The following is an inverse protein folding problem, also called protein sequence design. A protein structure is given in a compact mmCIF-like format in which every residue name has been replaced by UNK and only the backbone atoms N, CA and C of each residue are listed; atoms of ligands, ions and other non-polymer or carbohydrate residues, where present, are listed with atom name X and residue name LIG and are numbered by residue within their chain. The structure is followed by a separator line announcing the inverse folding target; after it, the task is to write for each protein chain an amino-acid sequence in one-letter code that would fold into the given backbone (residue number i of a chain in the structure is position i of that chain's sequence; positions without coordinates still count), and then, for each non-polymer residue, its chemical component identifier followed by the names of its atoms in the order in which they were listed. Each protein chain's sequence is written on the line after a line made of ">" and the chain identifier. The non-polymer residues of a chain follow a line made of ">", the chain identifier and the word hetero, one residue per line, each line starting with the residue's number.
data_IF_648124512575
#
_entry.id   IF_648124512575
#
_cell.length_a   1.000
_cell.length_b   1.000
_cell.length_c   1.000
_cell.angle_alpha   90.00
_cell.angle_beta   90.00
_cell.angle_gamma   90.00
#
_symmetry.space_group_name_H-M   'P 1'
#
loop_
_entity.id
_entity.type
_entity.pdbx_description
1 polymer ?
#
# COMPACT_ATOMS: atom_id res chain seq x y z
N UNK A 1 3.24 31.73 -51.26
CA UNK A 1 2.66 31.50 -50.84
C UNK A 1 2.11 30.85 -49.76
N UNK A 2 2.21 30.72 -48.48
CA UNK A 2 2.31 29.83 -47.39
C UNK A 2 1.38 28.88 -46.94
N UNK A 3 2.03 27.74 -46.96
CA UNK A 3 1.24 26.52 -46.20
C UNK A 3 1.49 26.26 -44.88
N UNK A 4 0.36 26.51 -44.16
CA UNK A 4 0.38 26.40 -42.32
C UNK A 4 0.81 25.03 -42.11
N UNK A 5 1.67 25.01 -41.11
CA UNK A 5 2.03 23.79 -40.67
C UNK A 5 1.44 23.86 -39.29
N UNK A 6 0.80 23.03 -39.28
CA UNK A 6 -0.41 22.44 -38.33
C UNK A 6 0.85 22.23 -36.97
N UNK A 7 0.49 22.82 -36.07
CA UNK A 7 0.48 22.89 -34.81
C UNK A 7 -0.29 22.23 -33.77
N UNK A 8 -0.12 20.63 -33.88
CA UNK A 8 -0.87 19.44 -33.31
C UNK A 8 -0.04 18.43 -32.99
N UNK A 9 1.41 18.95 -32.34
CA UNK A 9 2.05 17.98 -31.00
C UNK A 9 2.60 18.74 -29.77
N UNK A 10 1.77 19.07 -29.40
CA UNK A 10 2.57 19.76 -28.10
C UNK A 10 2.58 18.47 -26.99
N UNK A 11 3.40 17.72 -26.66
CA UNK A 11 3.63 16.97 -25.55
C UNK A 11 3.13 17.77 -24.10
N UNK A 12 2.19 16.59 -24.02
CA UNK A 12 1.42 16.77 -22.99
C UNK A 12 2.62 17.63 -21.93
N UNK A 13 2.30 18.77 -21.23
CA UNK A 13 3.31 19.34 -19.78
C UNK A 13 3.13 17.94 -18.83
N UNK A 14 4.24 17.55 -18.38
CA UNK A 14 3.97 16.58 -16.89
C UNK A 14 3.26 16.85 -16.23
N UNK A 15 2.27 16.50 -16.05
CA UNK A 15 1.14 17.14 -14.93
C UNK A 15 1.97 16.28 -13.40
N UNK A 16 2.68 17.06 -12.89
CA UNK A 16 3.41 16.70 -11.47
C UNK A 16 2.38 16.33 -10.85
N UNK A 17 2.18 15.22 -10.79
CA UNK A 17 1.25 14.50 -9.49
C UNK A 17 2.17 14.35 -8.27
N UNK A 18 1.44 15.09 -6.96
CA UNK A 18 2.24 15.27 -6.28
C UNK A 18 1.34 13.51 -4.75
N UNK A 19 1.68 12.34 -5.36
CA UNK A 19 1.72 11.43 -5.30
C UNK A 19 1.45 11.19 -3.78
N UNK A 20 2.59 11.50 -2.97
CA UNK A 20 2.72 10.99 -1.50
C UNK A 20 1.77 12.08 -1.16
N UNK A 21 1.02 13.51 -1.37
CA UNK A 21 0.35 13.98 -0.59
C UNK A 21 -0.72 13.96 -0.61
N UNK A 22 -1.43 13.36 -1.91
CA UNK A 22 -2.95 12.46 -1.99
C UNK A 22 -3.49 12.07 -1.08
N UNK A 23 -4.44 12.19 -0.23
CA UNK A 23 -5.04 11.73 1.19
C UNK A 23 -5.72 10.83 0.54
N UNK A 24 -6.40 10.97 -0.67
CA UNK A 24 -7.09 9.18 -0.70
C UNK A 24 -6.96 8.28 -2.28
N UNK A 25 -5.45 7.95 -1.63
CA UNK A 25 -4.62 7.25 -2.64
C UNK A 25 -5.73 5.60 -2.58
N UNK A 26 -5.82 5.17 -1.23
CA UNK A 26 -6.88 4.49 -1.20
C UNK A 26 -8.23 4.71 -0.92
N UNK A 27 -9.05 3.65 -1.65
CA UNK A 27 -11.06 3.81 -1.39
C UNK A 27 -10.89 3.49 0.09
N UNK A 28 -9.95 2.46 0.65
CA UNK A 28 -10.06 1.77 1.82
C UNK A 28 -9.95 2.41 3.33
N UNK A 29 -10.30 2.72 4.40
CA UNK A 29 -9.46 3.42 5.24
C UNK A 29 -8.50 1.85 6.43
N UNK A 30 -7.53 1.81 6.49
CA UNK A 30 -6.68 0.78 6.85
C UNK A 30 -6.20 1.16 8.11
N UNK A 31 -6.61 1.24 9.82
CA UNK A 31 -5.77 1.60 10.61
C UNK A 31 -4.11 1.53 9.95
N UNK A 32 -3.36 2.29 10.54
CA UNK A 32 -1.91 2.38 10.74
C UNK A 32 -1.95 2.78 9.21
N UNK A 33 -2.77 3.15 7.88
CA UNK A 33 -2.02 3.16 6.32
C UNK A 33 -0.91 3.72 5.94
N UNK A 34 0.06 2.90 5.94
CA UNK A 34 1.40 2.89 5.39
C UNK A 34 1.60 3.70 4.50
N UNK A 35 0.78 4.69 3.82
CA UNK A 35 1.02 5.83 2.80
C UNK A 35 1.79 6.63 3.00
N UNK A 36 2.55 7.28 4.45
CA UNK A 36 3.69 7.88 4.57
C UNK A 36 4.93 7.32 4.32
N UNK A 37 4.64 6.03 4.89
CA UNK A 37 6.05 5.13 4.02
C UNK A 37 6.44 4.91 2.67
N UNK A 38 5.74 5.31 1.65
CA UNK A 38 5.90 4.99 0.27
C UNK A 38 7.02 5.48 -0.57
N UNK A 39 7.21 6.84 0.32
CA UNK A 39 8.37 8.16 -0.07
C UNK A 39 10.06 7.65 0.42
N UNK A 40 9.21 6.76 1.63
CA UNK A 40 11.20 6.14 2.04
C UNK A 40 11.01 4.38 1.69
N UNK A 41 10.30 4.23 1.22
CA UNK A 41 10.25 2.66 -0.12
C UNK A 41 10.86 2.93 -1.23
N UNK A 42 10.28 4.07 -1.95
CA UNK A 42 10.58 4.57 -3.00
C UNK A 42 12.22 5.02 -3.03
N UNK A 43 12.80 5.55 -1.85
CA UNK A 43 13.93 5.85 -1.64
C UNK A 43 14.98 4.89 -1.80
N UNK A 44 14.71 3.16 -0.74
CA UNK A 44 15.39 2.35 -0.89
C UNK A 44 15.29 1.65 -2.10
N UNK A 45 14.36 1.55 -2.54
CA UNK A 45 14.29 0.97 -4.45
C UNK A 45 14.78 1.58 -5.01
N UNK A 46 15.05 3.08 -5.03
CA UNK A 46 16.07 3.96 -5.95
C UNK A 46 17.38 3.49 -5.74
N UNK A 47 18.17 2.89 -4.59
CA UNK A 47 19.50 2.91 -3.97
C UNK A 47 19.31 1.49 -4.53
N UNK A 48 18.29 0.45 -5.03
CA UNK A 48 19.07 -0.81 -5.63
C UNK A 48 19.36 -0.56 -7.00
N UNK A 49 20.16 -1.32 -7.41
CA UNK A 49 20.32 -1.52 -9.12
C UNK A 49 19.57 -1.80 -10.31
N UNK A 50 18.49 -1.91 -9.69
CA UNK A 50 16.81 -2.50 -10.80
C UNK A 50 15.97 -1.73 -10.30
N UNK A 51 15.22 -0.77 -11.29
CA UNK A 51 13.71 -0.74 -11.17
C UNK A 51 12.81 -1.78 -10.43
N UNK A 52 11.96 -2.27 -9.94
CA UNK A 52 10.74 -3.14 -9.77
C UNK A 52 9.99 -3.71 -11.03
N UNK A 53 10.60 -4.55 -11.58
CA UNK A 53 9.56 -4.64 -12.40
C UNK A 53 7.85 -5.35 -11.67
N UNK A 54 8.32 -6.22 -10.75
CA UNK A 54 7.07 -6.41 -10.20
C UNK A 54 6.91 -6.06 -8.53
N UNK A 55 6.67 -5.45 -7.87
CA UNK A 55 6.25 -5.14 -6.85
C UNK A 55 4.80 -5.99 -6.42
N UNK A 56 5.97 -6.50 -5.24
CA UNK A 56 4.41 -7.63 -4.63
C UNK A 56 4.42 -7.46 -2.95
N UNK A 57 2.93 -7.17 -2.73
CA UNK A 57 2.40 -6.45 -1.67
C UNK A 57 1.08 -7.98 -0.74
N UNK A 58 1.41 -8.94 0.07
CA UNK A 58 0.77 -9.92 0.27
C UNK A 58 0.11 -9.76 1.39
N UNK A 59 0.11 -8.33 1.95
CA UNK A 59 -0.64 -8.16 3.00
C UNK A 59 -1.35 -7.14 2.78
N UNK A 60 -1.87 -7.02 1.50
CA UNK A 60 -2.76 -5.85 0.76
C UNK A 60 -3.29 -4.80 1.37
N UNK A 61 -3.69 -4.88 2.09
CA UNK A 61 -5.03 -4.14 3.13
C UNK A 61 -5.58 -3.30 2.79
N UNK A 62 -5.08 -1.86 2.70
CA UNK A 62 -5.29 -0.76 2.03
C UNK A 62 -4.73 -0.50 0.59
N UNK A 63 -3.72 -1.24 0.49
CA UNK A 63 -2.99 -1.26 -0.96
C UNK A 63 -1.72 0.10 -1.09
N UNK A 64 -2.09 0.47 -0.18
CA UNK A 64 -1.56 2.41 -0.18
C UNK A 64 -0.17 2.22 -0.61
N UNK A 65 0.58 1.77 -0.12
CA UNK A 65 2.13 1.42 -0.63
C UNK A 65 2.24 1.47 -2.11
N UNK A 66 1.56 -0.24 -2.89
CA UNK A 66 1.96 -0.28 -4.03
C UNK A 66 0.92 0.35 -5.05
N UNK A 67 0.08 1.32 -4.32
CA UNK A 67 -1.00 2.00 -5.69
C UNK A 67 0.21 3.52 -5.47
N UNK A 68 0.58 3.62 -4.41
CA UNK A 68 1.58 5.05 -4.37
C UNK A 68 2.62 4.86 -5.36
N UNK A 69 3.23 3.50 -5.06
CA UNK A 69 4.69 3.44 -6.53
C UNK A 69 4.42 3.12 -7.93
N UNK A 70 3.20 2.59 -7.98
CA UNK A 70 2.31 2.47 -8.91
C UNK A 70 2.01 3.65 -10.02
N UNK A 71 1.57 4.22 -9.65
CA UNK A 71 0.60 5.41 -9.49
C UNK A 71 2.22 6.70 -10.14
N UNK A 72 3.16 6.35 -9.19
CA UNK A 72 4.37 7.46 -9.48
C UNK A 72 4.77 6.94 -10.56
N UNK A 73 4.78 5.77 -10.96
CA UNK A 73 5.66 4.69 -12.03
C UNK A 73 7.13 4.86 -11.73
N UNK A 74 6.86 4.68 -10.55
CA UNK A 74 8.25 4.19 -9.80
C UNK A 74 8.61 2.05 -9.93
N UNK A 75 7.18 1.26 -9.83
CA UNK A 75 7.19 0.07 -10.57
C UNK A 75 6.20 -0.49 -11.58
N UNK A 76 6.51 -0.83 -12.60
CA UNK A 76 6.22 -1.63 -13.81
C UNK A 76 4.52 -1.83 -13.63
N UNK A 77 4.73 -3.55 -12.46
CA UNK A 77 3.52 -3.86 -12.15
C UNK A 77 3.38 -3.96 -10.63
N UNK A 78 2.21 -4.31 -10.23
CA UNK A 78 1.97 -4.96 -8.97
C UNK A 78 1.20 -6.39 -8.71
N UNK A 79 1.49 -6.73 -7.56
CA UNK A 79 0.70 -7.84 -7.46
C UNK A 79 0.34 -7.67 -5.85
N UNK A 80 -0.56 -7.71 -5.65
CA UNK A 80 -1.55 -8.43 -4.59
C UNK A 80 -2.18 -9.35 -4.44
N UNK A 81 -1.93 -9.12 -2.76
CA UNK A 81 -2.59 -10.73 -1.90
C UNK A 81 -2.96 -10.11 -0.80
N UNK A 82 -4.09 -10.86 -0.18
CA UNK A 82 -4.28 -10.76 1.00
C UNK A 82 -5.20 -11.86 1.28
N UNK A 83 -5.36 -12.12 2.89
CA UNK A 83 -5.53 -13.84 3.58
C UNK A 83 -7.26 -13.27 3.57
N UNK A 84 -7.76 -11.73 3.57
CA UNK A 84 -9.01 -11.73 4.38
C UNK A 84 -9.41 -11.71 2.74
N UNK A 85 -10.76 -12.40 2.38
CA UNK A 85 -11.18 -12.94 1.46
C UNK A 85 -12.11 -11.74 0.91
N UNK A 86 -12.96 -10.75 1.45
CA UNK A 86 -13.45 -9.28 1.20
C UNK A 86 -12.78 -8.58 0.84
N UNK A 87 -11.21 -8.27 1.42
CA UNK A 87 -10.22 -7.28 1.04
C UNK A 87 -10.02 -7.68 -0.54
N UNK A 88 -9.36 -9.00 -0.56
CA UNK A 88 -9.46 -9.98 -1.41
C UNK A 88 -10.18 -9.34 -2.91
N UNK A 89 -10.97 -9.73 -2.60
CA UNK A 89 -12.62 -9.63 -3.41
C UNK A 89 -13.06 -7.79 -4.07
N UNK A 90 -12.31 -6.92 -2.98
CA UNK A 90 -12.50 -5.53 -3.42
C UNK A 90 -11.47 -5.10 -4.04
N UNK A 91 -10.32 -5.37 -3.91
CA UNK A 91 -8.68 -5.51 -4.79
C UNK A 91 -9.14 -6.21 -6.24
N UNK A 92 -9.39 -7.08 -6.28
CA UNK A 92 -9.80 -7.66 -7.64
C UNK A 92 -11.00 -6.99 -9.16
N UNK A 93 -12.60 -6.58 -7.94
CA UNK A 93 -12.83 -6.23 -8.36
C UNK A 93 -12.66 -4.53 -9.48
N UNK A 94 -11.81 -3.68 -8.34
CA UNK A 94 -11.70 -2.33 -8.84
C UNK A 94 -10.51 -2.61 -10.52
N UNK A 95 -10.08 -4.04 -9.81
CA UNK A 95 -9.17 -3.89 -11.22
C UNK A 95 -9.21 -4.84 -12.32
N UNK A 96 -11.05 -5.10 -12.34
CA UNK A 96 -11.32 -5.94 -13.57
C UNK A 96 -11.97 -5.19 -14.92
N UNK A 97 -13.28 -5.96 -15.07
CA UNK A 97 -14.13 -5.18 -15.86
C UNK A 97 -15.46 -4.55 -15.07
N UNK A 98 -15.47 -5.24 -13.64
CA UNK A 98 -16.77 -4.97 -12.81
C UNK A 98 -16.50 -3.54 -11.99
N UNK A 99 -15.45 -2.83 -12.32
CA UNK A 99 -15.19 -1.88 -11.41
C UNK A 99 -15.90 -0.44 -11.64
N UNK A 100 -16.93 -0.30 -13.01
CA UNK A 100 -17.84 0.62 -12.84
C UNK A 100 -18.79 0.70 -11.66
N UNK A 101 -19.61 -0.93 -12.12
CA UNK A 101 -20.66 -1.75 -11.84
C UNK A 101 -20.08 -1.68 -10.21
N UNK A 102 -19.01 -1.32 -9.17
CA UNK A 102 -18.59 -1.08 -8.29
C UNK A 102 -18.96 0.37 -7.79
N UNK A 103 -18.87 0.83 -8.69
CA UNK A 103 -18.32 2.62 -8.52
C UNK A 103 -20.17 3.10 -8.22
N UNK A 104 -20.83 2.75 -9.55
CA UNK A 104 -22.40 3.26 -9.64
C UNK A 104 -22.45 2.43 -8.25
N UNK A 105 -22.96 1.10 -7.60
CA UNK A 105 -23.51 0.80 -5.91
C UNK A 105 -22.84 1.90 -5.13
N UNK A 106 -21.07 2.31 -5.29
CA UNK A 106 -21.31 3.16 -4.41
C UNK A 106 -21.36 4.63 -3.85
N UNK A 107 -21.84 4.75 -5.53
CA UNK A 107 -22.55 6.32 -5.89
C UNK A 107 -23.76 6.30 -5.38
N UNK A 108 -24.67 5.30 -5.57
CA UNK A 108 -26.24 5.10 -5.59
C UNK A 108 -26.45 4.82 -4.43
N UNK A 109 -25.86 3.88 -3.62
CA UNK A 109 -26.30 2.77 -2.58
C UNK A 109 -26.94 3.64 -1.33
N UNK A 110 -27.99 3.27 -0.74
CA UNK A 110 -28.75 3.96 0.53
C UNK A 110 -27.04 3.70 1.88
N UNK A 111 -27.12 4.98 2.64
CA UNK A 111 -25.85 4.64 3.62
C UNK A 111 -26.58 4.69 5.11
N UNK A 112 -27.47 4.09 5.27
CA UNK A 112 -28.13 3.82 6.41
C UNK A 112 -27.97 2.69 7.16
N UNK A 113 -28.29 2.84 8.59
CA UNK A 113 -28.27 1.73 9.82
C UNK A 113 -28.20 0.14 8.92
N UNK A 114 -29.73 0.03 8.96
CA UNK A 114 -30.19 -0.63 8.67
C UNK A 114 -29.40 -1.23 7.22
N UNK A 115 -29.20 -0.61 6.06
CA UNK A 115 -28.30 -1.29 5.30
C UNK A 115 -26.85 -1.61 5.98
N UNK A 116 -26.30 -1.24 6.81
CA UNK A 116 -25.23 -2.06 7.44
C UNK A 116 -25.82 -2.93 8.36
N UNK A 117 -26.75 -3.18 8.96
CA UNK A 117 -27.05 -4.50 9.68
C UNK A 117 -26.93 -5.72 8.80
N UNK A 118 -27.72 -5.27 7.34
CA UNK A 118 -27.81 -6.14 6.24
C UNK A 118 -27.04 -6.09 5.85
N UNK A 119 -25.59 -5.56 5.41
CA UNK A 119 -24.33 -6.11 4.93
C UNK A 119 -23.48 -6.84 5.96
N UNK A 120 -23.54 -6.32 7.14
CA UNK A 120 -23.10 -7.28 8.53
C UNK A 120 -23.52 -8.96 8.56
N UNK A 121 -24.76 -8.56 8.09
CA UNK A 121 -25.40 -10.08 8.07
C UNK A 121 -25.44 -11.02 6.56
N UNK A 122 -25.20 -9.92 5.29
CA UNK A 122 -25.35 -10.63 4.05
C UNK A 122 -23.92 -11.48 3.78
N UNK A 123 -24.42 -12.97 3.11
CA UNK A 123 -23.22 -13.85 2.66
C UNK A 123 -23.37 -13.36 1.19
N UNK A 124 -22.35 -12.70 0.77
CA UNK A 124 -21.98 -12.43 -0.69
C UNK A 124 -22.18 -13.52 -2.09
N UNK A 125 -23.29 -13.63 -2.53
CA UNK A 125 -23.27 -14.19 -3.68
C UNK A 125 -22.42 -14.33 -4.69
N UNK A 126 -21.96 -13.29 -4.83
CA UNK A 126 -20.65 -12.49 -6.28
C UNK A 126 -19.69 -11.82 -5.44
N UNK A 127 -18.54 -11.89 -6.55
CA UNK A 127 -17.29 -11.00 -6.32
C UNK A 127 -17.83 -9.72 -6.37
N UNK A 128 -18.46 -9.31 -7.34
CA UNK A 128 -19.14 -8.06 -7.12
C UNK A 128 -19.67 -7.21 -5.37
N UNK A 129 -20.40 -8.72 -5.07
CA UNK A 129 -21.15 -7.82 -3.88
C UNK A 129 -20.41 -8.14 -2.69
N UNK A 130 -19.12 -8.98 -2.84
CA UNK A 130 -18.26 -8.93 -1.79
C UNK A 130 -17.11 -8.18 -1.64
N UNK A 131 -17.12 -7.41 -2.85
CA UNK A 131 -16.40 -6.26 -3.32
C UNK A 131 -17.04 -4.79 -2.23
N UNK A 132 -18.16 -5.18 -2.66
CA UNK A 132 -19.34 -3.90 -1.71
C UNK A 132 -19.36 -3.92 -0.49
N UNK A 133 -19.50 -5.24 -0.10
CA UNK A 133 -19.51 -5.72 1.54
C UNK A 133 -18.57 -4.93 1.93
N UNK A 134 -16.96 -5.36 1.49
CA UNK A 134 -16.11 -5.18 1.89
C UNK A 134 -15.67 -3.02 2.17
N UNK A 135 -16.02 -2.71 1.01
CA UNK A 135 -16.18 -1.33 0.82
C UNK A 135 -17.13 -0.64 1.61
N UNK A 136 -18.38 -0.99 1.67
CA UNK A 136 -19.39 -0.53 2.59
C UNK A 136 -18.89 -0.67 4.02
N UNK A 137 -18.84 -1.80 4.29
CA UNK A 137 -18.43 -1.80 6.00
C UNK A 137 -17.39 -1.20 6.37
N UNK A 138 -16.49 -1.06 5.58
CA UNK A 138 -15.11 -0.45 6.01
C UNK A 138 -14.88 1.15 5.79
N UNK A 139 -15.76 2.01 4.81
CA UNK A 139 -16.51 3.20 4.91
C UNK A 139 -17.43 3.33 6.15
N UNK A 140 -18.01 2.79 6.44
CA UNK A 140 -19.50 2.61 7.93
C UNK A 140 -18.89 2.23 9.09
N UNK A 141 -17.96 1.76 9.40
CA UNK A 141 -17.61 1.07 10.56
C UNK A 141 -16.47 1.65 11.12
N UNK A 142 -16.65 1.40 12.73
CA UNK A 142 -15.43 2.37 13.57
C UNK A 142 -14.22 1.49 12.82
N UNK A 143 -13.15 2.50 12.81
CA UNK A 143 -11.97 2.19 12.33
C UNK A 143 -12.16 1.52 11.18
N UNK A 144 -13.11 1.43 10.29
CA UNK A 144 -12.78 0.47 9.18
C UNK A 144 -12.80 -1.14 8.97
N UNK A 145 -13.50 -1.23 10.22
CA UNK A 145 -13.42 -2.70 10.71
C UNK A 145 -14.73 -3.60 10.04
N UNK A 146 -13.98 -4.73 9.17
CA UNK A 146 -14.86 -5.38 8.50
C UNK A 146 -15.31 -6.64 9.00
N UNK A 147 -14.63 -6.97 10.06
CA UNK A 147 -14.98 -7.88 11.00
C UNK A 147 -15.15 -7.79 12.73
N UNK A 148 -15.59 -8.69 13.17
CA UNK A 148 -15.78 -8.61 14.53
C UNK A 148 -17.18 -7.66 15.03
N UNK A 149 -16.49 -7.73 16.88
CA UNK A 149 -18.22 -6.78 17.45
C UNK A 149 -17.90 -5.26 16.98
N UNK A 150 -16.81 -4.37 16.27
CA UNK A 150 -17.13 -3.46 15.65
C UNK A 150 -18.24 -2.87 15.62
N UNK A 151 -18.79 -1.32 15.93
CA UNK A 151 -19.85 -1.32 15.23
C UNK A 151 -20.20 -0.14 14.37
N UNK A 152 -21.13 0.61 13.79
CA UNK A 152 -20.81 1.44 12.81
C UNK A 152 -20.81 2.89 13.31
N UNK A 153 -20.06 3.42 12.37
CA UNK A 153 -19.83 4.71 13.00
C UNK A 153 -20.71 5.54 13.71
N UNK A 154 -20.90 6.15 14.44
CA UNK A 154 -21.51 6.51 15.21
C UNK A 154 -22.69 6.05 16.83
N UNK A 155 -22.29 4.32 16.67
CA UNK A 155 -22.77 3.84 17.63
C UNK A 155 -24.17 3.04 16.90
N UNK A 156 -24.48 2.34 17.95
CA UNK A 156 -25.62 1.69 17.18
C UNK A 156 -27.32 2.69 17.46
N UNK A 157 -26.86 3.29 18.52
CA UNK A 157 -28.04 4.48 18.46
C UNK A 157 -28.01 5.87 17.79
N UNK A 158 -26.46 6.38 16.83
CA UNK A 158 -26.60 6.92 16.10
C UNK A 158 -26.33 8.95 16.80
N UNK A 159 -26.14 8.41 18.15
CA UNK A 159 -26.52 9.43 18.94
C UNK A 159 -24.94 10.27 19.14
N UNK A 160 -23.70 9.57 18.50
CA UNK A 160 -22.57 10.92 18.16
C UNK A 160 -22.86 11.75 17.49
N UNK A 161 -21.41 12.77 17.29
CA UNK A 161 -21.60 13.83 16.40
C UNK A 161 -20.97 13.28 15.25
N UNK A 162 -20.46 11.52 15.07
CA UNK A 162 -20.26 11.39 13.72
C UNK A 162 -21.20 10.69 13.26
N UNK A 163 -21.76 10.88 12.31
CA UNK A 163 -22.80 10.08 10.91
C UNK A 163 -22.49 8.96 10.62
N UNK A 164 -23.28 7.54 10.31
CA UNK A 164 -22.64 6.59 9.91
C UNK A 164 -21.72 6.86 8.84
N UNK A 165 -22.16 8.18 7.99
CA UNK A 165 -22.16 8.61 6.35
C UNK A 165 -21.04 9.45 6.43
N UNK A 166 -20.25 10.08 7.70
CA UNK A 166 -19.55 11.01 7.89
C UNK A 166 -17.79 10.59 7.06
N UNK A 167 -17.77 9.48 6.29
CA UNK A 167 -16.97 8.78 5.93
C UNK A 167 -17.17 8.16 4.69
N UNK A 168 -18.04 8.64 4.04
CA UNK A 168 -18.99 8.22 2.31
C UNK A 168 -18.79 9.40 1.72
N UNK A 169 -18.00 9.54 1.36
CA UNK A 169 -18.04 11.01 0.17
C UNK A 169 -18.17 10.41 -0.93
N UNK A 170 -19.33 9.64 -1.42
CA UNK A 170 -19.96 8.81 -2.76
C UNK A 170 -19.38 9.44 -3.64
N UNK A 171 -19.05 10.58 -4.33
CA UNK A 171 -18.83 10.86 -5.87
C UNK A 171 -17.01 10.47 -5.76
N UNK A 172 -16.27 11.09 -4.49
CA UNK A 172 -14.52 11.01 -4.99
C UNK A 172 -14.44 9.75 -4.42
N UNK A 173 -15.06 8.66 -3.71
CA UNK A 173 -14.65 7.40 -3.55
C UNK A 173 -15.48 6.18 -5.07
N UNK A 174 -16.45 6.68 -5.75
CA UNK A 174 -16.64 6.08 -6.53
C UNK A 174 -15.37 6.52 -7.83
N UNK A 175 -15.43 7.83 -8.01
CA UNK A 175 -13.98 8.32 -8.61
C UNK A 175 -13.08 7.75 -8.72
N UNK A 176 -12.33 7.53 -7.24
CA UNK A 176 -11.28 7.14 -6.84
C UNK A 176 -11.32 5.75 -7.14
N UNK A 177 -12.54 4.77 -7.15
CA UNK A 177 -12.47 3.06 -7.90
C UNK A 177 -12.39 3.22 -9.17
N UNK A 178 -12.84 4.50 -9.90
CA UNK A 178 -12.88 4.19 -11.52
C UNK A 178 -11.35 4.81 -12.13
N UNK A 179 -10.79 5.44 -11.49
CA UNK A 179 -9.37 6.13 -11.39
C UNK A 179 -8.63 5.02 -11.37
N UNK A 180 -8.45 4.03 -10.76
CA UNK A 180 -7.55 3.13 -10.04
C UNK A 180 -7.94 1.98 -11.08
N UNK A 181 -9.69 1.37 -11.39
CA UNK A 181 -9.44 0.75 -12.49
C UNK A 181 -8.44 1.31 -14.01
N UNK A 182 -8.49 2.24 -14.02
CA UNK A 182 -7.20 2.47 -15.47
C UNK A 182 -5.82 2.11 -15.35
N UNK A 183 -5.53 1.28 -13.94
CA UNK A 183 -4.38 0.61 -13.82
C UNK A 183 -4.02 -0.96 -14.10
N UNK A 184 -5.52 -1.23 -14.14
CA UNK A 184 -6.00 -2.88 -14.34
C UNK A 184 -4.60 -2.99 -15.05
N UNK A 185 -4.17 -3.05 -16.09
CA UNK A 185 -3.29 -3.51 -17.27
C UNK A 185 -2.10 -3.78 -16.09
N UNK A 186 -1.47 -3.03 -15.25
CA UNK A 186 -0.03 -3.13 -14.51
C UNK A 186 -0.65 -3.80 -13.28
N UNK A 187 -2.03 -4.08 -13.16
CA UNK A 187 -1.89 -5.35 -12.14
C UNK A 187 -1.69 -6.66 -12.38
N UNK A 188 -0.92 -7.34 -11.57
CA UNK A 188 -0.20 -8.53 -12.48
C UNK A 188 -1.28 -9.62 -11.75
N UNK A 189 -1.69 -9.34 -10.41
CA UNK A 189 -3.17 -10.36 -10.04
C UNK A 189 -3.24 -9.56 -8.43
N UNK A 190 -4.82 -9.83 -8.57
CA UNK A 190 -4.91 -9.82 -7.05
C UNK A 190 -5.56 -11.30 -6.69
N UNK A 191 -5.30 -11.76 -5.35
CA UNK A 191 -5.45 -12.60 -5.08
C UNK A 191 -5.99 -12.99 -3.41
N UNK A 192 -6.69 -14.21 -2.88
CA UNK A 192 -6.93 -14.52 -2.17
C UNK A 192 -6.04 -15.35 -1.60
N UNK A 193 -5.12 -15.08 -0.65
CA UNK A 193 -3.75 -16.06 -0.34
C UNK A 193 -3.20 -15.75 0.59
N UNK A 194 -2.66 -16.69 1.64
CA UNK A 194 -1.88 -15.79 2.77
C UNK A 194 -0.23 -15.90 1.86
N UNK A 195 0.96 -14.62 2.95
CA UNK A 195 2.19 -14.29 2.40
C UNK A 195 2.81 -15.99 1.84
N UNK A 196 3.00 -16.84 2.65
CA UNK A 196 3.80 -17.92 2.33
C UNK A 196 3.34 -18.57 0.92
N UNK A 197 2.19 -18.56 0.44
CA UNK A 197 1.63 -19.32 -0.89
C UNK A 197 1.85 -18.02 -1.90
N UNK A 198 1.69 -16.59 -1.68
CA UNK A 198 2.31 -15.84 -2.72
C UNK A 198 3.70 -16.21 -2.83
N UNK A 199 4.77 -16.39 -1.94
CA UNK A 199 6.07 -16.31 -2.04
C UNK A 199 6.08 -17.54 -2.68
N UNK A 200 5.34 -18.99 -2.18
CA UNK A 200 5.75 -19.99 -3.37
C UNK A 200 5.39 -19.98 -4.94
N UNK A 201 4.45 -18.92 -4.82
CA UNK A 201 3.93 -18.92 -6.45
C UNK A 201 4.98 -18.08 -7.35
N UNK A 202 5.40 -16.97 -6.84
CA UNK A 202 6.41 -16.19 -7.53
C UNK A 202 7.91 -16.62 -7.60
N UNK A 203 8.10 -17.49 -6.50
CA UNK A 203 9.00 -18.53 -6.80
C UNK A 203 8.99 -19.76 -8.07
N UNK A 204 7.79 -19.40 -8.77
CA UNK A 204 7.39 -20.71 -9.51
C UNK A 204 7.68 -20.11 -11.13
N UNK A 205 7.34 -18.42 -10.87
CA UNK A 205 7.53 -17.32 -12.04
C UNK A 205 9.06 -17.49 -12.96
N UNK A 206 8.71 -17.20 -14.02
CA UNK A 206 9.81 -17.44 -14.86
C UNK A 206 10.36 -15.90 -14.91
N UNK A 207 9.93 -14.70 -14.37
CA UNK A 207 10.58 -13.29 -13.97
C UNK A 207 11.42 -13.66 -12.64
N UNK A 208 11.19 -14.70 -11.39
CA UNK A 208 11.88 -14.77 -10.77
C UNK A 208 13.37 -15.56 -11.10
N UNK A 209 13.08 -16.70 -11.88
CA UNK A 209 13.92 -17.85 -12.27
C UNK A 209 14.85 -16.55 -13.51
N UNK A 210 14.54 -15.86 -14.09
CA UNK A 210 15.81 -15.32 -14.61
C UNK A 210 15.86 -13.85 -14.23
N UNK A 211 15.23 -12.85 -13.75
CA UNK A 211 15.11 -11.66 -13.17
C UNK A 211 14.80 -11.71 -11.65
N UNK A 212 15.82 -12.34 -11.08
CA UNK A 212 15.11 -12.05 -9.64
C UNK A 212 14.97 -11.09 -8.51
N UNK A 213 16.50 -9.94 -8.66
CA UNK A 213 16.39 -8.70 -8.67
C UNK A 213 15.57 -7.66 -9.22
N UNK A 214 14.80 -8.20 -10.32
CA UNK A 214 13.54 -7.25 -10.24
C UNK A 214 12.51 -7.58 -9.92
N UNK A 215 12.37 -8.55 -8.67
CA UNK A 215 11.42 -8.58 -8.01
C UNK A 215 11.34 -7.66 -6.61
N UNK A 216 10.44 -6.57 -5.85
CA UNK A 216 10.82 -6.46 -4.72
C UNK A 216 9.36 -6.50 -4.09
N UNK A 217 9.55 -6.90 -2.31
CA UNK A 217 8.04 -6.97 -1.86
C UNK A 217 8.19 -5.79 -0.20
N UNK A 218 7.08 -5.99 -0.53
CA UNK A 218 6.43 -4.60 0.93
C UNK A 218 5.80 -5.75 1.76
N UNK A 219 6.14 -6.08 3.39
CA UNK A 219 4.94 -6.80 3.78
C UNK A 219 5.07 -6.21 5.05
N UNK A 220 3.50 -5.96 5.22
CA UNK A 220 2.60 -5.30 6.02
C UNK A 220 1.84 -5.94 7.20
N UNK A 221 2.43 -6.75 8.18
CA UNK A 221 1.48 -7.90 8.66
C UNK A 221 0.73 -7.24 9.53
N UNK A 222 -0.11 -7.90 10.51
CA UNK A 222 -1.09 -7.93 11.47
C UNK A 222 0.06 -7.36 12.91
N UNK A 223 -0.20 -6.14 13.33
CA UNK A 223 0.69 -5.56 14.38
C UNK A 223 0.85 -6.55 16.00
N UNK A 224 2.07 -6.92 16.42
CA UNK A 224 2.09 -7.42 17.54
C UNK A 224 1.16 -6.95 19.09
N UNK A 225 0.32 -5.45 18.78
CA UNK A 225 -0.25 -5.26 20.39
C UNK A 225 -1.68 -6.02 19.33
N UNK A 226 -2.08 -6.56 20.62
CA UNK A 226 -3.48 -7.48 20.55
C UNK A 226 -4.16 -6.82 19.88
N UNK A 227 -4.39 -6.68 18.76
CA UNK A 227 -5.08 -6.23 17.54
C UNK A 227 -6.66 -7.28 17.52
N UNK A 228 -7.20 -7.63 18.52
CA UNK A 228 -8.21 -8.98 18.57
C UNK A 228 -9.86 -7.88 18.11
N UNK A 229 -9.69 -6.79 17.95
CA UNK A 229 -10.40 -5.85 17.41
C UNK A 229 -10.45 -5.59 15.85
N UNK A 230 -9.38 -5.18 15.14
CA UNK A 230 -8.86 -4.70 13.88
C UNK A 230 -8.69 -5.69 12.96
N UNK A 231 -8.30 -6.87 13.01
CA UNK A 231 -7.89 -8.17 11.72
C UNK A 231 -8.94 -9.31 12.44
N UNK A 232 -9.15 -9.95 11.03
CA UNK A 232 -10.01 -11.35 11.52
C UNK A 232 -8.97 -12.64 11.48
N UNK A 233 -7.92 -12.41 11.75
CA UNK A 233 -6.64 -13.53 11.63
C UNK A 233 -5.59 -12.40 12.51
N UNK A 234 -5.79 -12.15 13.26
CA UNK A 234 -4.43 -11.58 14.38
C UNK A 234 -3.03 -12.50 14.44
N UNK A 235 -2.30 -12.11 14.47
CA UNK A 235 -0.90 -12.79 14.33
C UNK A 235 -0.42 -13.31 15.72
N UNK A 236 -0.51 -14.56 16.05
CA UNK A 236 0.09 -14.77 17.53
C UNK A 236 1.76 -14.82 17.30
N UNK A 237 2.47 -14.77 18.70
CA UNK A 237 3.68 -15.07 18.68
C UNK A 237 4.37 -15.76 17.74
N UNK A 238 3.42 -16.91 17.46
CA UNK A 238 4.51 -17.93 16.50
C UNK A 238 4.41 -17.45 15.28
N UNK A 239 3.31 -16.50 14.65
CA UNK A 239 3.05 -16.49 13.63
C UNK A 239 4.08 -15.57 13.08
N UNK A 240 4.33 -14.78 14.20
CA UNK A 240 5.32 -13.48 13.99
C UNK A 240 7.45 -14.25 13.87
N UNK A 241 6.85 -14.95 14.36
CA UNK A 241 8.30 -16.12 14.29
C UNK A 241 8.55 -16.48 12.82
N UNK A 242 7.30 -16.77 12.17
CA UNK A 242 7.11 -17.92 11.01
C UNK A 242 7.10 -16.85 9.96
N UNK A 243 6.91 -15.83 10.36
CA UNK A 243 7.26 -14.47 9.33
C UNK A 243 8.69 -14.31 9.08
N UNK A 244 9.07 -14.07 10.04
CA UNK A 244 10.75 -13.64 10.46
C UNK A 244 11.76 -14.96 9.53
N UNK A 245 11.43 -16.25 9.93
CA UNK A 245 11.94 -17.08 9.44
C UNK A 245 11.72 -17.27 7.72
N UNK A 246 10.56 -16.95 7.71
CA UNK A 246 10.21 -16.65 6.00
C UNK A 246 10.80 -15.69 5.20
N UNK A 247 11.30 -14.29 5.53
CA UNK A 247 11.86 -13.35 4.82
C UNK A 247 12.99 -13.76 4.30
N UNK A 248 14.19 -15.04 4.86
CA UNK A 248 14.58 -15.76 3.96
C UNK A 248 14.62 -16.20 2.84
N UNK A 249 13.50 -16.73 2.68
CA UNK A 249 12.77 -17.18 1.29
C UNK A 249 11.90 -16.40 0.29
N UNK A 250 12.30 -15.15 1.02
CA UNK A 250 11.56 -14.01 -0.34
C UNK A 250 12.21 -14.25 -1.11
N UNK A 251 11.99 -14.32 -2.42
CA UNK A 251 12.19 -13.73 -4.02
C UNK A 251 13.18 -12.30 -3.88
N UNK A 252 13.71 -11.71 -4.48
CA UNK A 252 14.62 -10.55 -4.81
C UNK A 252 14.89 -9.55 -3.10
N UNK A 253 14.47 -8.31 -3.47
CA UNK A 253 14.63 -7.58 -2.41
C UNK A 253 12.91 -7.56 -1.62
N UNK A 254 13.10 -7.22 -0.28
CA UNK A 254 11.84 -7.21 0.28
C UNK A 254 12.30 -6.36 1.51
N UNK A 255 11.23 -5.10 1.91
CA UNK A 255 10.94 -4.67 2.90
C UNK A 255 9.38 -5.00 3.66
N UNK A 256 10.07 -5.11 5.06
CA UNK A 256 8.81 -5.09 6.27
C UNK A 256 8.68 -4.06 7.23
N UNK A 257 7.44 -3.67 7.19
CA UNK A 257 7.63 -2.95 8.09
C UNK A 257 6.09 -3.35 9.70
N UNK A 258 6.72 -2.66 10.86
CA UNK A 258 6.00 -2.90 11.93
C UNK A 258 5.35 -1.38 12.37
N UNK A 259 4.39 -1.43 13.42
CA UNK A 259 4.01 -0.04 14.63
C UNK A 259 5.53 -0.18 15.27
N UNK A 260 5.78 0.38 16.00
CA UNK A 260 7.28 0.60 16.71
C UNK A 260 6.52 -0.09 18.36
N UNK A 261 6.64 -1.09 18.45
CA UNK A 261 6.90 -1.88 19.77
C UNK A 261 7.62 -2.88 19.86
N UNK A 262 7.63 -3.47 21.86
CA UNK A 262 8.42 -3.90 22.56
C UNK A 262 8.70 -4.98 21.45
N UNK A 263 7.34 -6.04 21.03
CA UNK A 263 8.45 -7.41 20.89
C UNK A 263 8.71 -7.32 19.49
N UNK A 264 8.39 -5.94 18.21
CA UNK A 264 8.85 -5.91 16.98
C UNK A 264 10.05 -5.70 17.19
N UNK A 265 11.02 -4.49 17.78
CA UNK A 265 12.14 -4.47 18.62
C UNK A 265 12.71 -6.39 19.03
N UNK A 266 12.31 -6.78 19.45
CA UNK A 266 13.17 -7.70 19.86
C UNK A 266 12.97 -9.08 19.26
N UNK A 267 12.01 -8.93 18.22
CA UNK A 267 12.47 -10.10 17.11
C UNK A 267 13.06 -9.85 15.82
N UNK A 268 13.53 -8.61 15.92
CA UNK A 268 14.17 -8.28 14.66
C UNK A 268 15.04 -7.29 15.20
N UNK A 269 15.96 -6.91 16.25
CA UNK A 269 16.79 -6.19 16.13
C UNK A 269 18.14 -6.66 16.08
N UNK A 270 18.30 -8.16 15.83
CA UNK A 270 19.69 -8.26 15.40
C UNK A 270 19.58 -8.94 13.99
N UNK A 271 18.64 -8.27 13.44
CA UNK A 271 18.91 -8.31 11.68
C UNK A 271 19.43 -7.60 10.79
N UNK A 272 20.40 -7.57 10.42
CA UNK A 272 21.21 -6.07 9.83
C UNK A 272 20.66 -5.33 8.85
N UNK A 273 19.62 -6.08 8.41
CA UNK A 273 18.35 -4.64 7.66
C UNK A 273 17.48 -3.97 8.72
N UNK A 274 17.56 -4.26 10.47
CA UNK A 274 16.95 -3.34 10.77
C UNK A 274 16.95 -1.90 11.08
N UNK A 275 15.81 -1.22 11.57
CA UNK A 275 15.69 0.24 11.17
C UNK A 275 14.69 0.89 12.18
N UNK A 276 14.89 1.93 12.46
CA UNK A 276 13.71 2.86 13.89
C UNK A 276 13.43 3.77 12.44
N UNK A 277 11.74 4.40 11.90
CA UNK A 277 12.23 5.11 10.82
C UNK A 277 10.93 6.39 11.32
N UNK A 278 10.88 7.14 11.46
CA UNK A 278 9.79 8.44 12.35
C UNK A 278 9.11 9.18 11.37
N UNK A 279 7.97 8.72 11.15
CA UNK A 279 7.23 9.32 10.65
C UNK A 279 6.25 10.20 11.40
N UNK A 280 6.32 11.14 10.70
CA UNK A 280 5.43 12.87 11.97
C UNK A 280 4.15 12.64 10.80
N UNK A 281 3.43 11.94 11.97
CA UNK A 281 2.61 11.93 11.66
C UNK A 281 1.45 13.14 12.52
N UNK A 282 0.29 13.43 11.29
CA UNK A 282 -0.15 14.49 11.47
C UNK A 282 -1.71 14.26 12.28
N UNK A 283 -2.13 13.51 13.76
CA UNK A 283 -2.81 13.15 14.61
C UNK A 283 -2.73 14.32 15.51
N UNK A 284 -3.91 15.28 15.85
CA UNK A 284 -3.98 16.37 16.59
C UNK A 284 -4.37 15.74 17.86
N UNK A 285 -3.91 15.49 18.87
CA UNK A 285 -4.81 14.79 20.06
C UNK A 285 -5.63 16.26 21.01
N UNK A 286 -4.72 17.48 20.84
CA UNK A 286 -5.69 18.45 21.20
C UNK A 286 -4.52 19.80 20.81
N UNK A 287 -4.76 20.77 19.74
CA UNK A 287 -4.35 22.32 19.68
C UNK A 287 -2.64 21.84 19.28
N UNK A 288 -2.01 21.43 19.79
CA UNK A 288 -0.43 21.95 19.36
C UNK A 288 0.98 21.17 19.26
N UNK A 289 0.17 19.53 19.47
CA UNK A 289 1.79 18.51 18.94
C UNK A 289 1.04 17.75 17.75
N UNK A 290 2.42 17.11 17.45
CA UNK A 290 2.35 16.55 16.09
C UNK A 290 2.69 15.13 16.59
N UNK A 291 1.77 14.45 17.04
CA UNK A 291 2.77 12.44 16.86
C UNK A 291 3.70 12.37 15.92
N UNK A 292 4.90 12.04 16.83
CA UNK A 292 5.69 11.55 15.69
C UNK A 292 5.78 10.24 16.05
N UNK A 293 5.22 9.13 14.75
CA UNK A 293 5.38 7.83 15.43
C UNK A 293 6.41 7.53 14.86
N UNK A 294 7.18 6.54 15.16
CA UNK A 294 8.34 5.86 15.07
C UNK A 294 7.66 4.38 14.44
N UNK A 295 8.29 3.78 12.96
CA UNK A 295 7.77 2.28 13.04
C UNK A 295 9.39 1.70 12.85
N UNK A 296 9.00 0.22 12.84
CA UNK A 296 10.04 -0.39 12.54
C UNK A 296 10.21 -1.13 11.30
N UNK A 297 11.33 -0.89 10.64
CA UNK A 297 11.99 -1.16 9.44
C UNK A 297 12.60 -2.42 9.44
N UNK A 298 12.57 -3.81 8.72
CA UNK A 298 13.20 -4.55 8.27
C UNK A 298 13.22 -4.50 7.05
N UNK A 299 14.42 -5.02 6.39
CA UNK A 299 14.95 -5.30 4.73
C UNK A 299 16.01 -5.69 4.29
N UNK A 300 16.20 -6.28 3.51
CA UNK A 300 16.99 -6.63 2.64
C UNK A 300 17.90 -5.95 1.97
N UNK A 301 17.50 -4.92 1.61
CA UNK A 301 18.21 -3.49 0.80
C UNK A 301 18.66 -3.13 2.05
N UNK A 302 18.71 -2.69 3.26
CA UNK A 302 18.66 -2.03 3.84
C UNK A 302 20.62 -2.79 4.79
N UNK A 303 19.89 -4.07 4.81
CA UNK A 303 21.20 -5.34 5.10
C UNK A 303 22.15 -5.01 4.07
N UNK A 304 21.90 -5.10 2.59
CA UNK A 304 22.90 -4.91 1.73
C UNK A 304 23.64 -3.34 1.49
N UNK A 305 23.18 -2.44 1.48
CA UNK A 305 23.55 -1.12 2.07
C UNK A 305 24.55 -1.12 2.85
N UNK A 306 24.27 -1.91 3.69
CA UNK A 306 25.09 -1.62 5.17
C UNK A 306 26.64 -2.52 4.59
N UNK A 307 26.35 -3.47 4.07
CA UNK A 307 27.67 -4.11 3.56
C UNK A 307 28.09 -4.11 3.10
N UNK A 308 27.72 -3.18 2.17
CA UNK A 308 27.87 -2.09 0.55
C UNK A 308 28.79 -1.09 1.69
N UNK A 309 29.02 -0.39 2.81
CA UNK A 309 29.70 0.65 3.64
C UNK A 309 28.62 1.94 2.87
N UNK A 310 27.12 1.90 1.99
CA UNK A 310 26.69 2.92 1.84
C UNK A 310 25.56 3.50 2.83
N UNK A 311 25.51 2.36 3.68
CA UNK A 311 24.55 3.04 5.00
C UNK A 311 25.40 2.79 6.37
N UNK A 312 25.74 3.53 7.66
CA UNK A 312 26.12 3.77 8.47
C UNK A 312 25.32 1.90 9.85
N UNK A 313 26.36 1.58 10.46
CA UNK A 313 26.05 0.58 11.19
C UNK A 313 24.93 0.67 12.32
N UNK A 314 24.78 1.73 12.72
CA UNK A 314 23.72 2.57 13.83
C UNK A 314 22.10 2.39 12.84
N UNK A 315 21.05 1.79 14.07
CA UNK A 315 19.89 1.59 14.21
C UNK A 315 19.68 3.38 14.36
N UNK A 316 20.14 4.43 13.48
CA UNK A 316 19.96 5.55 13.11
C UNK A 316 18.69 5.83 13.22
N UNK A 317 17.74 7.06 13.42
CA UNK A 317 16.35 7.20 13.10
C UNK A 317 16.59 7.97 11.10
N UNK A 318 15.99 6.86 10.46
CA UNK A 318 16.11 7.63 8.86
C UNK A 318 15.06 8.53 9.21
N UNK A 319 15.56 10.22 9.07
CA UNK A 319 14.51 11.16 9.14
C UNK A 319 13.70 11.33 7.21
N UNK A 320 12.78 10.95 7.24
CA UNK A 320 12.42 11.10 5.74
C UNK A 320 12.33 12.70 5.65
N UNK A 321 13.17 13.33 4.45
CA UNK A 321 13.36 14.88 4.97
C UNK A 321 12.44 15.31 3.82
N UNK A 322 11.84 16.89 4.79
CA UNK A 322 10.49 17.49 3.89
C UNK A 322 10.55 17.98 2.67
N UNK A 323 11.87 18.00 2.06
CA UNK A 323 11.54 18.57 0.54
C UNK A 323 11.54 17.20 -0.23
N UNK A 324 11.54 15.75 0.06
CA UNK A 324 11.51 14.70 -0.94
C UNK A 324 9.91 13.93 -0.93
N UNK A 325 8.64 14.49 -0.22
CA UNK A 325 7.56 14.61 -0.78
C UNK A 325 7.26 15.54 -2.00
N UNK A 326 8.06 15.76 -2.49
CA UNK A 326 7.94 17.00 -3.63
C UNK A 326 9.04 16.35 -5.09
N UNK A 327 9.54 15.10 -5.14
CA UNK A 327 10.67 14.41 -6.15
C UNK A 327 9.81 14.39 -7.81
N UNK A 328 10.30 15.49 -8.40
CA UNK A 328 10.15 15.27 -9.84
C UNK A 328 11.13 14.07 -10.35
N UNK A 329 10.53 13.04 -11.02
CA UNK A 329 11.34 11.82 -11.27
C UNK A 329 12.20 12.11 -12.57
N UNK A 330 13.28 12.64 -12.68
CA UNK A 330 14.20 12.57 -13.51
C UNK A 330 14.50 11.52 -13.52
N UNK A 331 14.24 10.36 -14.68
CA UNK A 331 14.66 8.99 -15.28
C UNK A 331 15.69 9.71 -15.73
N UNK A 332 17.04 9.17 -15.48
CA UNK A 332 18.14 9.47 -16.25
C UNK A 332 18.18 8.51 -17.31
N UNK A 333 18.06 8.90 -18.21
CA UNK A 333 18.42 7.97 -19.66
C UNK A 333 19.82 7.59 -19.62
N UNK A 334 20.07 6.35 -19.30
CA UNK A 334 21.39 5.80 -20.00
C UNK A 334 21.48 5.78 -21.02
N UNK A 335 22.11 6.94 -21.50
CA UNK A 335 23.45 6.26 -22.81
C UNK A 335 24.48 6.86 -22.76
N UNK A 336 25.35 6.15 -22.72
CA UNK A 336 26.95 6.01 -23.14
C UNK A 336 27.45 6.77 -24.20
N UNK A 337 28.26 7.03 -24.58
CA UNK A 337 29.17 7.67 -25.63
C UNK A 337 28.95 9.24 -25.88
N UNK A 338 30.25 9.96 -25.14
CA UNK A 338 31.27 10.30 -26.50
C UNK A 338 32.43 10.50 -25.64
N UNK A 339 33.90 9.63 -25.26
CA UNK A 339 34.94 10.34 -25.38
C UNK A 339 35.45 10.71 -27.16
N UNK A 340 35.59 12.12 -27.13
CA UNK A 340 36.45 12.78 -28.29
C UNK A 340 37.21 13.74 -27.71
N UNK A 341 38.77 13.52 -27.81
CA UNK A 341 39.90 14.48 -27.74
C UNK A 341 39.95 15.70 -28.66
N UNK A 342 41.00 16.61 -28.00
CA UNK A 342 41.64 17.28 -28.36
C UNK A 342 40.94 18.83 -28.84
N UNK A 343 41.89 19.97 -28.52
CA UNK A 343 41.60 21.41 -28.71
C UNK A 343 41.86 22.38 -27.70
#
# INVERSE_FOLDING_TARGET
>A
MQREVDESCQARKPTIVRWCTRSDISPLRYPGGKRKLAPFIADLLARTNARPKLFVEPFAGGASVSISLLEADLVDRIALSDADPLVAAFWSIVFSADAPKLADRIYDWPVTLDEWKRQKMHEPDSPLDAAFKCFFLNRTSFSGSLHGKAGPIGGMSQSSQYAIDCRFNRSRLAERVLELSRLRRRVRFVRNECYLRTIGNIRRTRLFRHEPNSIAWYLDPPFFAKADKLYPKSFVSRDHTRLRAATDSIPGQWILSYDDHADARRHYSDHPGFARVNLQYTARIDGRERLVATEVIVSSIIAELRRQGELQASAEVIELPRRRQNWPVTIGAGSEENAIQAG
#
